data_IF_710961673296
#
_entry.id   IF_710961673296
#
_cell.length_a   1.000
_cell.length_b   1.000
_cell.length_c   1.000
_cell.angle_alpha   90.00
_cell.angle_beta   90.00
_cell.angle_gamma   90.00
#
_symmetry.space_group_name_H-M   'P 1'
#
loop_
_entity.id
_entity.type
_entity.pdbx_description
1 polymer ?
#
# COMPACT_ATOMS: atom_id res chain seq x y z
N UNK A 1 54.41 -4.38 43.79
CA UNK A 1 54.21 -5.22 42.52
C UNK A 1 53.13 -6.34 42.18
N UNK A 2 52.24 -5.74 41.33
CA UNK A 2 50.95 -6.34 41.29
C UNK A 2 50.15 -5.37 40.23
N UNK A 3 50.45 -5.25 38.92
CA UNK A 3 49.48 -4.75 38.02
C UNK A 3 48.32 -5.44 37.84
N UNK A 4 47.38 -5.56 37.50
CA UNK A 4 46.03 -6.01 37.47
C UNK A 4 45.39 -5.03 36.68
N UNK A 5 45.45 -5.58 35.17
CA UNK A 5 44.46 -4.67 34.10
C UNK A 5 43.45 -5.70 34.15
N UNK A 6 42.48 -4.53 34.11
CA UNK A 6 40.60 -4.81 33.96
C UNK A 6 40.79 -4.37 32.29
N UNK A 7 40.52 -5.19 31.75
CA UNK A 7 39.87 -4.99 30.36
C UNK A 7 38.68 -4.78 30.55
N UNK A 8 37.93 -3.46 29.99
CA UNK A 8 36.69 -2.79 29.83
C UNK A 8 36.74 -2.93 28.52
N UNK A 9 35.67 -3.75 27.91
CA UNK A 9 34.83 -4.41 27.14
C UNK A 9 34.32 -2.82 26.50
N UNK A 10 34.91 -2.72 24.96
CA UNK A 10 34.54 -1.85 23.99
C UNK A 10 33.13 -2.31 23.12
N UNK A 11 32.34 -2.41 24.03
CA UNK A 11 31.03 -2.82 23.02
C UNK A 11 30.99 -1.19 21.73
N UNK A 12 30.66 -1.85 20.44
CA UNK A 12 30.65 -0.93 19.39
C UNK A 12 28.70 -0.31 19.86
N UNK A 13 28.19 1.47 18.97
CA UNK A 13 27.13 1.78 19.62
C UNK A 13 26.24 0.89 18.61
N UNK A 14 25.38 0.17 19.64
CA UNK A 14 23.78 0.19 18.66
C UNK A 14 23.22 1.43 17.93
N UNK A 15 23.02 1.05 16.65
CA UNK A 15 22.70 1.71 15.53
C UNK A 15 20.79 2.16 16.47
N UNK A 16 20.41 2.12 17.39
CA UNK A 16 19.40 2.71 18.07
C UNK A 16 19.18 3.68 18.83
N UNK A 17 20.60 4.54 19.00
CA UNK A 17 20.79 5.92 19.61
C UNK A 17 20.82 7.19 18.38
N UNK A 18 20.91 6.71 16.96
CA UNK A 18 20.80 7.46 16.29
C UNK A 18 19.11 8.08 16.00
N UNK A 19 18.68 7.28 15.99
CA UNK A 19 17.02 7.50 15.83
C UNK A 19 16.53 8.41 17.27
N UNK A 20 16.99 8.13 18.27
CA UNK A 20 16.33 9.09 19.44
C UNK A 20 16.87 10.76 19.42
N UNK A 21 18.16 11.19 18.73
CA UNK A 21 18.58 12.15 18.85
C UNK A 21 17.54 12.57 17.42
N UNK A 22 17.35 12.16 16.73
CA UNK A 22 16.91 12.60 15.12
C UNK A 22 15.08 13.18 15.63
N UNK A 23 14.51 11.67 16.55
CA UNK A 23 13.27 12.26 16.88
C UNK A 23 12.99 13.38 17.92
N UNK A 24 13.90 13.69 18.75
CA UNK A 24 14.74 14.47 19.90
C UNK A 24 14.25 15.89 19.19
N UNK A 25 15.07 16.24 17.95
CA UNK A 25 14.92 17.82 17.05
C UNK A 25 14.03 18.00 16.72
N UNK A 26 12.56 16.56 16.26
CA UNK A 26 11.65 16.98 15.77
C UNK A 26 11.01 17.46 16.58
N UNK A 27 10.96 16.82 17.83
CA UNK A 27 9.85 17.03 18.93
C UNK A 27 9.96 18.25 19.43
N UNK A 28 11.30 18.80 19.49
CA UNK A 28 11.00 20.01 20.11
C UNK A 28 10.36 21.49 19.19
N UNK A 29 10.16 21.14 17.55
CA UNK A 29 10.60 21.90 17.01
C UNK A 29 8.95 22.43 17.16
N UNK A 30 7.70 21.32 18.10
CA UNK A 30 6.21 20.95 17.48
C UNK A 30 5.91 21.70 19.16
N UNK A 31 6.92 22.21 20.13
CA UNK A 31 6.16 22.39 21.62
C UNK A 31 6.28 23.33 21.75
N UNK A 32 6.87 24.47 20.79
CA UNK A 32 6.33 25.74 21.22
C UNK A 32 6.13 26.93 19.92
N UNK A 33 4.23 26.61 19.84
CA UNK A 33 3.61 27.23 18.99
C UNK A 33 3.97 28.53 19.00
N UNK A 34 4.92 29.26 18.03
CA UNK A 34 5.11 30.25 17.30
C UNK A 34 4.89 30.58 16.09
N UNK A 35 4.09 31.61 15.69
CA UNK A 35 4.09 31.59 14.02
C UNK A 35 5.59 33.01 13.63
N UNK A 36 5.73 32.31 12.67
CA UNK A 36 6.70 33.07 11.53
C UNK A 36 6.45 32.41 9.99
N UNK A 37 5.94 33.60 9.86
CA UNK A 37 5.41 34.01 8.04
C UNK A 37 6.11 32.74 7.12
N UNK A 38 5.14 32.41 6.60
CA UNK A 38 5.69 32.25 4.62
C UNK A 38 6.36 30.14 4.65
N UNK A 39 5.81 29.56 4.63
CA UNK A 39 6.18 28.70 3.53
C UNK A 39 4.99 27.36 3.35
N UNK A 40 4.16 27.87 2.41
CA UNK A 40 3.47 26.56 1.98
C UNK A 40 4.17 25.71 1.39
N UNK A 41 4.12 24.05 2.39
CA UNK A 41 5.18 23.24 2.06
C UNK A 41 4.26 22.93 0.43
N UNK A 42 5.32 22.80 -0.88
CA UNK A 42 4.84 22.61 -1.56
C UNK A 42 4.51 21.19 -2.36
N UNK A 43 2.88 21.21 -2.53
CA UNK A 43 1.99 19.93 -2.58
C UNK A 43 2.40 19.19 -4.25
N UNK A 44 3.48 18.98 -4.22
CA UNK A 44 4.26 18.66 -5.62
C UNK A 44 4.12 17.06 -5.71
N UNK A 45 3.48 16.27 -6.89
CA UNK A 45 3.34 15.25 -6.98
C UNK A 45 4.75 14.60 -6.98
N UNK A 46 5.87 15.30 -7.51
CA UNK A 46 6.75 14.82 -7.91
C UNK A 46 7.65 14.71 -6.07
N UNK A 47 7.91 15.47 -5.24
CA UNK A 47 7.96 15.35 -3.41
C UNK A 47 7.46 14.13 -3.39
N UNK A 48 6.16 13.91 -3.60
CA UNK A 48 5.26 12.56 -3.01
C UNK A 48 5.85 10.98 -3.62
N UNK A 49 6.57 11.18 -4.78
CA UNK A 49 7.38 10.07 -5.35
C UNK A 49 8.82 10.08 -4.73
N UNK A 50 9.17 10.88 -4.40
CA UNK A 50 10.66 10.72 -4.19
C UNK A 50 10.89 10.53 -2.73
N UNK A 51 9.77 10.96 -2.01
CA UNK A 51 9.68 10.62 -0.59
C UNK A 51 9.00 9.07 -0.81
N UNK A 52 8.51 8.39 -1.73
CA UNK A 52 7.71 7.19 -1.82
C UNK A 52 8.91 6.20 -2.20
N UNK A 53 9.94 6.88 -3.36
CA UNK A 53 10.90 6.51 -3.29
C UNK A 53 12.19 6.22 -2.39
N UNK A 54 12.45 7.09 -1.78
CA UNK A 54 13.26 6.67 -0.33
C UNK A 54 12.50 5.78 0.50
N UNK A 55 11.43 5.89 1.01
CA UNK A 55 10.71 5.09 1.93
C UNK A 55 10.32 3.72 1.16
N UNK A 56 10.73 3.07 -0.10
CA UNK A 56 10.96 1.60 -0.37
C UNK A 56 11.97 1.12 -0.39
N UNK A 57 13.19 1.95 -0.20
CA UNK A 57 14.66 1.34 -0.47
C UNK A 57 15.12 1.32 0.88
N UNK A 58 14.56 1.95 1.85
CA UNK A 58 14.45 2.20 3.53
C UNK A 58 13.92 1.08 4.36
N UNK A 59 12.23 0.28 3.69
CA UNK A 59 11.96 -0.84 3.92
C UNK A 59 12.14 -2.16 2.96
N UNK A 60 12.93 -2.23 2.08
CA UNK A 60 13.15 -3.31 1.33
C UNK A 60 12.41 -3.71 0.18
N UNK A 61 11.27 -3.22 -0.01
CA UNK A 61 10.44 -3.48 -1.16
C UNK A 61 11.06 -4.18 -2.49
N UNK A 62 10.14 -5.07 -2.74
CA UNK A 62 10.67 -5.55 -4.10
C UNK A 62 10.23 -4.90 -5.27
N UNK A 63 11.07 -4.83 -6.77
CA UNK A 63 10.37 -4.15 -7.60
C UNK A 63 8.78 -4.52 -7.66
N UNK A 64 8.27 -5.65 -7.77
CA UNK A 64 6.95 -6.11 -8.02
C UNK A 64 5.86 -5.40 -6.91
N UNK A 65 6.66 -5.44 -5.78
CA UNK A 65 5.70 -4.71 -4.73
C UNK A 65 5.83 -3.18 -4.92
N UNK A 66 6.61 -2.59 -5.40
CA UNK A 66 6.48 -0.96 -5.67
C UNK A 66 5.51 -0.79 -6.82
N UNK A 67 5.79 -1.43 -8.19
CA UNK A 67 4.68 -1.06 -8.77
C UNK A 67 3.10 -1.46 -8.35
N UNK A 68 2.96 -2.52 -7.37
CA UNK A 68 1.38 -2.51 -6.95
C UNK A 68 1.17 -1.39 -6.27
N UNK A 69 2.35 -0.97 -5.29
CA UNK A 69 2.19 0.39 -4.47
C UNK A 69 1.96 1.46 -5.30
N UNK A 70 2.45 1.69 -6.22
CA UNK A 70 2.74 2.75 -7.03
C UNK A 70 1.26 3.17 -7.90
N UNK A 71 0.37 1.49 -8.53
CA UNK A 71 -0.79 1.09 -8.73
C UNK A 71 -2.30 2.08 -7.94
N UNK A 72 -1.99 1.39 -6.77
CA UNK A 72 -2.93 1.54 -5.45
C UNK A 72 -2.26 2.57 -4.55
N UNK A 73 -2.28 3.33 -4.92
CA UNK A 73 -1.40 5.18 -4.41
C UNK A 73 -2.90 5.78 -4.22
N UNK A 74 -2.65 6.63 -3.02
CA UNK A 74 -3.70 7.69 -2.61
C UNK A 74 -4.23 8.84 -3.65
N UNK A 75 -3.28 8.95 -4.76
CA UNK A 75 -3.61 9.78 -5.51
C UNK A 75 -4.94 10.13 -6.60
N UNK A 76 -5.36 11.19 -6.73
CA UNK A 76 -6.66 10.98 -7.37
C UNK A 76 -7.15 10.48 -8.60
N UNK A 77 -6.30 9.96 -9.61
CA UNK A 77 -6.50 9.09 -10.78
C UNK A 77 -6.61 7.71 -10.26
N UNK A 78 -7.54 6.44 -11.14
CA UNK A 78 -7.07 5.44 -10.74
C UNK A 78 -5.85 4.81 -11.60
N UNK A 79 -5.73 3.24 -11.24
CA UNK A 79 -4.19 2.97 -11.94
C UNK A 79 -4.42 3.00 -13.56
N UNK A 80 -3.65 2.94 -13.99
CA UNK A 80 -3.61 3.03 -15.60
C UNK A 80 -3.59 1.93 -16.26
N UNK A 81 -4.00 1.60 -17.45
CA UNK A 81 -4.08 0.16 -18.45
C UNK A 81 -2.73 -0.58 -18.27
N UNK A 82 -1.73 0.09 -18.36
CA UNK A 82 -0.09 -0.02 -18.53
C UNK A 82 0.25 -0.80 -17.07
N UNK A 83 0.07 0.08 -15.85
CA UNK A 83 0.01 -0.61 -14.87
C UNK A 83 -0.27 -2.18 -14.50
N UNK A 84 -1.61 -2.13 -14.81
CA UNK A 84 -3.00 -2.86 -14.57
C UNK A 84 -2.16 -4.17 -15.60
N UNK A 85 -2.21 -4.14 -16.77
CA UNK A 85 -1.48 -4.80 -17.60
C UNK A 85 0.35 -5.35 -16.96
N UNK A 86 0.70 -4.37 -16.52
CA UNK A 86 1.85 -4.93 -16.34
C UNK A 86 1.99 -5.39 -14.45
N UNK A 87 1.46 -5.46 -14.07
CA UNK A 87 0.94 -6.14 -12.89
C UNK A 87 0.48 -7.77 -13.04
N UNK A 88 -0.77 -7.91 -13.97
CA UNK A 88 -1.09 -9.02 -14.61
C UNK A 88 -0.10 -9.95 -14.69
N UNK A 89 0.58 -9.33 -15.82
CA UNK A 89 1.62 -10.15 -16.12
C UNK A 89 2.52 -10.96 -14.96
N UNK A 90 3.26 -10.29 -14.25
CA UNK A 90 3.89 -10.28 -13.33
C UNK A 90 3.08 -11.63 -12.26
N UNK A 91 2.15 -11.87 -12.54
CA UNK A 91 0.97 -12.99 -11.92
C UNK A 91 1.56 -14.27 -12.54
N UNK A 92 2.35 -14.79 -13.81
CA UNK A 92 2.68 -15.75 -14.27
C UNK A 92 3.98 -15.71 -14.12
N UNK A 93 4.73 -15.29 -13.47
CA UNK A 93 6.48 -14.89 -13.62
C UNK A 93 6.75 -16.38 -12.60
N UNK A 94 7.11 -16.03 -11.53
CA UNK A 94 7.48 -16.30 -10.15
C UNK A 94 6.53 -16.65 -8.89
N UNK A 95 6.23 -17.38 -8.44
CA UNK A 95 5.71 -18.02 -7.26
C UNK A 95 5.99 -16.63 -5.97
N UNK A 96 7.19 -16.04 -5.74
CA UNK A 96 7.68 -15.01 -5.15
C UNK A 96 7.12 -13.92 -5.62
N UNK A 97 7.19 -12.99 -7.08
CA UNK A 97 6.34 -12.29 -7.04
C UNK A 97 4.73 -12.22 -7.15
N UNK A 98 4.02 -13.42 -7.59
CA UNK A 98 2.84 -13.63 -7.15
C UNK A 98 2.24 -13.20 -6.04
N UNK A 99 2.92 -14.32 -4.82
CA UNK A 99 2.56 -13.87 -3.41
C UNK A 99 2.74 -12.30 -3.22
N UNK A 100 4.18 -11.49 -3.50
CA UNK A 100 4.05 -10.08 -3.40
C UNK A 100 2.75 -9.10 -3.92
N UNK A 101 1.98 -9.91 -5.15
CA UNK A 101 1.61 -8.82 -5.51
C UNK A 101 0.35 -9.00 -4.56
N UNK A 102 -0.03 -10.15 -4.22
CA UNK A 102 -1.36 -10.63 -3.50
C UNK A 102 -1.12 -10.07 -1.74
N UNK A 103 -0.07 -9.90 -1.36
CA UNK A 103 0.57 -9.73 -0.03
C UNK A 103 0.04 -8.25 0.11
N UNK A 104 0.40 -6.90 -1.15
CA UNK A 104 0.55 -5.98 -1.40
C UNK A 104 -1.05 -5.47 -0.80
N UNK A 105 -1.86 -6.03 -2.40
CA UNK A 105 -3.35 -5.92 -2.38
C UNK A 105 -4.49 -6.27 -0.91
N UNK A 106 -4.03 -7.80 -0.39
CA UNK A 106 -4.86 -8.08 0.63
C UNK A 106 -4.30 -6.63 1.75
N UNK A 107 -3.21 -6.00 2.31
CA UNK A 107 -2.97 -5.02 2.84
C UNK A 107 -3.78 -3.50 2.90
N UNK A 108 -4.18 -3.64 0.77
CA UNK A 108 -4.58 -2.19 0.56
C UNK A 108 -6.60 -2.50 0.88
N UNK A 109 -6.59 -3.97 0.46
CA UNK A 109 -7.96 -3.81 1.09
C UNK A 109 -8.45 -4.08 2.21
N UNK A 110 -7.76 -4.04 3.18
CA UNK A 110 -7.93 -3.99 4.18
C UNK A 110 -7.70 -2.40 4.85
N UNK A 111 -7.38 -1.46 3.89
CA UNK A 111 -7.24 -0.13 4.62
C UNK A 111 -8.44 0.45 5.07
N UNK A 112 -8.66 1.13 5.22
CA UNK A 112 -10.24 1.82 6.45
C UNK A 112 -10.02 3.43 6.04
N UNK A 113 -11.45 4.02 6.30
CA UNK A 113 -11.51 5.70 6.33
C UNK A 113 -10.91 6.23 4.93
N UNK A 114 -10.22 7.40 5.45
CA UNK A 114 -8.85 8.28 5.06
C UNK A 114 -8.14 7.78 3.45
N UNK A 115 -8.09 6.32 3.30
CA UNK A 115 -7.47 5.49 2.77
C UNK A 115 -8.61 4.82 1.60
N UNK A 116 -9.25 5.37 1.86
CA UNK A 116 -10.49 4.66 0.90
C UNK A 116 -10.03 4.45 -0.60
N UNK A 117 -9.27 5.31 -1.20
CA UNK A 117 -8.49 5.10 -2.30
C UNK A 117 -7.68 3.93 -2.69
N UNK A 118 -6.99 3.87 -1.76
CA UNK A 118 -6.76 2.70 -1.42
C UNK A 118 -7.16 0.93 -1.99
N UNK A 119 -7.83 1.23 -1.12
CA UNK A 119 -8.80 0.39 -1.24
C UNK A 119 -9.99 0.18 -2.62
N UNK A 120 -10.52 1.50 -3.13
CA UNK A 120 -10.99 1.17 -4.48
C UNK A 120 -10.04 0.69 -6.05
N UNK A 121 -8.95 1.04 -5.75
CA UNK A 121 -7.49 1.37 -6.66
C UNK A 121 -7.09 -0.51 -6.58
N UNK A 122 -7.19 -0.89 -5.62
CA UNK A 122 -6.90 -2.27 -5.24
C UNK A 122 -8.17 -3.53 -5.82
N UNK A 123 -9.16 -2.76 -5.35
CA UNK A 123 -10.54 -3.56 -5.98
C UNK A 123 -10.08 -3.36 -7.68
N UNK A 124 -9.79 -2.24 -8.25
CA UNK A 124 -9.68 -2.21 -9.94
C UNK A 124 -8.44 -3.06 -10.02
N UNK A 125 -7.12 -3.33 -9.39
CA UNK A 125 -6.15 -4.11 -9.72
C UNK A 125 -6.41 -5.63 -9.73
N UNK A 126 -7.04 -6.13 -8.75
CA UNK A 126 -7.51 -7.47 -8.67
C UNK A 126 -8.39 -8.16 -9.56
N UNK A 127 -9.73 -6.91 -9.85
CA UNK A 127 -10.11 -7.50 -11.01
C UNK A 127 -9.37 -7.51 -12.29
N UNK A 128 -8.99 -6.57 -12.66
CA UNK A 128 -7.92 -6.82 -13.96
C UNK A 128 -7.15 -8.10 -13.94
N UNK A 129 -6.46 -8.42 -13.04
CA UNK A 129 -5.42 -9.42 -12.97
C UNK A 129 -6.52 -10.71 -12.53
N UNK A 130 -7.98 -10.39 -12.06
CA UNK A 130 -9.07 -11.96 -12.54
C UNK A 130 -9.23 -11.76 -13.73
N UNK A 131 -9.24 -11.21 -14.95
CA UNK A 131 -9.39 -11.11 -16.23
C UNK A 131 -8.23 -11.64 -16.74
N UNK A 132 -6.83 -11.28 -16.67
CA UNK A 132 -6.12 -11.02 -17.46
C UNK A 132 -4.66 -11.72 -16.81
N UNK A 133 -4.83 -12.29 -15.37
CA UNK A 133 -3.86 -12.59 -14.74
C UNK A 133 -4.02 -14.34 -14.98
N UNK A 134 -2.94 -14.71 -13.82
CA UNK A 134 -3.03 -16.52 -13.55
C UNK A 134 -4.16 -16.77 -13.01
N UNK A 135 -4.05 -17.74 -13.44
CA UNK A 135 -5.43 -19.09 -12.67
C UNK A 135 -4.96 -18.72 -10.77
N UNK A 136 -3.85 -18.86 -10.51
CA UNK A 136 -3.94 -18.48 -9.46
C UNK A 136 -4.12 -17.67 -8.35
N UNK A 137 -4.30 -16.20 -9.30
CA UNK A 137 -5.51 -15.00 -8.53
C UNK A 137 -6.85 -15.04 -8.80
N UNK A 138 -7.41 -16.49 -9.79
CA UNK A 138 -8.55 -16.95 -9.68
C UNK A 138 -8.97 -17.48 -7.74
N UNK A 139 -7.94 -18.70 -7.47
CA UNK A 139 -7.78 -19.62 -6.41
C UNK A 139 -7.68 -18.39 -5.52
N UNK A 140 -6.62 -17.38 -5.47
CA UNK A 140 -6.27 -16.89 -3.92
C UNK A 140 -7.70 -16.01 -4.01
N UNK A 141 -8.10 -15.30 -4.72
CA UNK A 141 -9.36 -14.29 -4.53
C UNK A 141 -10.50 -15.03 -4.22
N UNK A 142 -10.76 -16.29 -4.51
CA UNK A 142 -11.86 -17.22 -3.98
C UNK A 142 -11.55 -17.52 -2.40
N UNK A 143 -10.39 -18.01 -2.31
CA UNK A 143 -10.22 -18.22 -0.54
C UNK A 143 -10.12 -16.97 0.17
N UNK A 144 -9.89 -15.93 -0.35
CA UNK A 144 -10.22 -14.77 0.20
C UNK A 144 -10.94 -13.56 -0.23
N UNK A 145 -12.26 -14.75 -0.73
CA UNK A 145 -13.33 -13.21 -0.92
C UNK A 145 -14.42 -12.63 -0.22
N UNK A 146 -13.93 -12.68 1.46
CA UNK A 146 -14.16 -12.29 2.55
C UNK A 146 -13.95 -10.59 2.97
N UNK A 147 -12.66 -10.41 2.02
CA UNK A 147 -11.48 -9.52 1.84
C UNK A 147 -12.62 -8.27 0.88
N UNK A 148 -13.27 -9.12 -0.68
CA UNK A 148 -13.95 -8.09 -1.03
C UNK A 148 -15.32 -7.97 -0.66
N UNK A 149 -16.05 -9.13 -0.06
CA UNK A 149 -17.54 -9.14 0.63
C UNK A 149 -18.04 -8.29 2.03
N UNK A 150 -16.26 -8.12 2.69
CA UNK A 150 -16.38 -6.41 3.48
C UNK A 150 -16.88 -5.26 2.87
N UNK A 151 -16.10 -5.28 2.20
CA UNK A 151 -16.18 -3.90 1.21
C UNK A 151 -17.47 -3.76 0.98
N UNK A 152 -18.22 -4.22 0.81
CA UNK A 152 -19.37 -3.85 -0.21
C UNK A 152 -20.51 -3.27 1.15
N UNK A 153 -20.07 -2.90 2.30
CA UNK A 153 -20.81 -2.08 3.13
C UNK A 153 -19.48 -0.63 3.97
N UNK A 154 -18.98 -0.61 2.54
CA UNK A 154 -17.15 0.12 3.11
C UNK A 154 -18.11 1.72 3.24
N UNK A 155 -17.68 2.75 4.16
CA UNK A 155 -18.37 3.71 4.89
C UNK A 155 -17.71 4.63 4.87
N UNK A 156 -17.71 5.90 4.09
CA UNK A 156 -16.49 7.10 4.21
C UNK A 156 -17.28 8.17 3.27
N UNK A 157 -17.39 9.20 4.38
CA UNK A 157 -17.84 10.68 3.73
C UNK A 157 -16.45 11.91 4.05
N UNK A 158 -16.25 11.98 2.85
CA UNK A 158 -15.00 13.20 2.95
C UNK A 158 -15.51 14.85 3.45
N UNK A 159 -14.24 15.46 3.23
CA UNK A 159 -14.06 16.62 4.06
C UNK A 159 -14.97 17.48 3.48
N UNK A 160 -15.39 17.47 2.39
CA UNK A 160 -16.71 18.45 1.58
C UNK A 160 -17.70 17.71 1.78
N UNK A 161 -18.02 16.88 2.60
CA UNK A 161 -19.55 16.24 2.96
C UNK A 161 -19.40 14.77 1.83
N UNK A 162 -18.90 14.42 0.92
CA UNK A 162 -19.17 13.19 -0.26
C UNK A 162 -18.96 12.10 0.04
N UNK A 163 -20.25 11.12 -0.32
CA UNK A 163 -20.12 10.00 0.02
C UNK A 163 -19.06 9.30 -0.88
N UNK A 164 -17.37 9.11 -0.91
CA UNK A 164 -16.65 8.79 -1.80
C UNK A 164 -16.89 7.02 -1.25
N UNK A 165 -17.13 6.54 -0.39
CA UNK A 165 -17.15 5.59 0.48
C UNK A 165 -18.45 4.43 -0.91
N UNK A 166 -19.12 5.03 -1.52
CA UNK A 166 -20.13 4.22 -2.80
C UNK A 166 -19.45 3.99 -3.70
N UNK A 167 -18.62 4.97 -4.57
CA UNK A 167 -17.64 4.07 -5.11
C UNK A 167 -16.56 2.52 -5.05
N UNK A 168 -16.73 2.33 -3.69
CA UNK A 168 -16.07 1.49 -3.34
C UNK A 168 -16.86 -0.15 -2.86
N UNK A 169 -17.96 0.64 -2.62
CA UNK A 169 -19.40 -0.27 -2.53
C UNK A 169 -19.80 -1.30 -3.86
N UNK A 170 -20.01 0.02 -4.80
CA UNK A 170 -20.46 -0.23 -5.85
C UNK A 170 -19.16 -1.75 -6.78
N UNK A 171 -17.95 -1.12 -6.74
CA UNK A 171 -16.91 -1.89 -6.94
C UNK A 171 -16.71 -3.18 -6.47
N UNK A 172 -16.82 -3.38 -5.00
CA UNK A 172 -16.82 -4.49 -4.05
C UNK A 172 -18.09 -5.08 -4.67
N UNK A 173 -19.66 -4.89 -4.96
CA UNK A 173 -20.52 -5.59 -5.20
C UNK A 173 -20.63 -6.57 -6.50
N UNK A 174 -19.78 -5.62 -7.24
CA UNK A 174 -19.85 -6.27 -8.48
C UNK A 174 -18.59 -7.31 -9.00
N UNK A 175 -17.15 -7.15 -8.22
CA UNK A 175 -16.55 -8.27 -8.20
C UNK A 175 -17.00 -9.13 -6.96
N UNK A 176 -17.56 -9.04 -6.25
CA UNK A 176 -18.04 -9.98 -5.18
C UNK A 176 -19.06 -10.74 -6.06
N UNK A 177 -20.24 -10.26 -6.91
CA UNK A 177 -20.87 -11.26 -7.97
C UNK A 177 -20.13 -11.92 -9.02
N UNK A 178 -19.26 -11.34 -9.49
CA UNK A 178 -18.16 -12.43 -10.56
C UNK A 178 -17.04 -13.29 -10.05
N UNK A 179 -17.04 -12.68 -8.39
CA UNK A 179 -16.49 -14.39 -8.06
C UNK A 179 -17.60 -15.22 -7.14
N UNK A 180 -18.74 -15.16 -7.53
CA UNK A 180 -19.56 -16.01 -7.02
C UNK A 180 -20.37 -16.78 -8.24
N UNK A 181 -19.97 -16.16 -9.56
CA UNK A 181 -20.33 -17.14 -10.35
C UNK A 181 -19.00 -17.59 -11.44
N UNK A 182 -18.92 -18.50 -11.19
CA UNK A 182 -17.85 -19.81 -11.97
C UNK A 182 -17.63 -19.61 -13.38
N UNK A 183 -19.22 -20.15 -14.05
CA UNK A 183 -19.30 -19.93 -15.40
C UNK A 183 -18.69 -18.56 -15.96
N UNK A 184 -19.26 -17.22 -15.33
CA UNK A 184 -18.96 -16.06 -15.98
C UNK A 184 -17.54 -15.83 -16.20
N UNK A 185 -16.92 -16.02 -14.93
CA UNK A 185 -15.50 -15.91 -14.86
C UNK A 185 -14.42 -16.31 -15.64
N UNK A 186 -15.43 -17.70 -16.10
CA UNK A 186 -14.09 -18.60 -16.79
C UNK A 186 -14.09 -18.01 -18.64
N UNK A 187 -15.71 -17.67 -18.54
CA UNK A 187 -15.88 -16.95 -20.05
C UNK A 187 -15.74 -15.67 -20.24
N UNK A 188 -15.79 -14.50 -19.10
CA UNK A 188 -14.76 -13.25 -19.19
C UNK A 188 -13.55 -13.25 -19.19
N UNK A 189 -12.39 -14.33 -19.26
CA UNK A 189 -11.15 -14.65 -19.38
C UNK A 189 -10.41 -15.03 -20.42
#
# INVERSE_FOLDING_TARGET
ISKTTVRGEFGQPQSRDLFRTVDFFFRLSYKHGQVYGGIQAPQSPIMSKVMRSVKNVTKGYSSTQVKVREATSNDPWGPTGTQMSEIAQLTFNTSTEFYDIMDMLDRRLNDRGKNWRHVLKALKVLDYCLHEGSELVVTWARQNDYLVRTLREFQYIDEEGRDVGQNVRVAAKDLSSLLADDARLRDER
#
